data_IF_751225423910
#
_entry.id   IF_751225423910
#
_cell.length_a   1.000
_cell.length_b   1.000
_cell.length_c   1.000
_cell.angle_alpha   90.00
_cell.angle_beta   90.00
_cell.angle_gamma   90.00
#
_symmetry.space_group_name_H-M   'P 1'
#
loop_
_entity.id
_entity.type
_entity.pdbx_description
1 polymer ?
#
# COMPACT_ATOMS: atom_id res chain seq x y z
N UNK A 1 14.26 -11.38 -14.02
CA UNK A 1 15.09 -10.92 -12.86
C UNK A 1 14.95 -10.56 -11.36
N UNK A 2 15.60 -10.39 -11.09
CA UNK A 2 15.48 -10.63 -9.17
C UNK A 2 15.26 -9.05 -9.63
N UNK A 3 14.73 -8.62 -8.60
CA UNK A 3 14.28 -7.22 -8.49
C UNK A 3 15.18 -6.85 -7.44
N UNK A 4 16.08 -5.35 -7.48
CA UNK A 4 17.11 -5.27 -6.08
C UNK A 4 16.35 -4.82 -5.26
N UNK A 5 16.68 -4.91 -4.13
CA UNK A 5 16.34 -4.16 -2.99
C UNK A 5 16.09 -3.01 -2.65
N UNK A 6 16.54 -2.11 -3.40
CA UNK A 6 16.31 -1.18 -3.53
C UNK A 6 15.42 -0.61 -4.37
N UNK A 7 15.09 -1.01 -5.22
CA UNK A 7 13.46 -0.85 -6.08
C UNK A 7 12.47 -1.95 -5.93
N UNK A 8 12.73 -2.40 -4.63
CA UNK A 8 11.81 -2.79 -4.01
C UNK A 8 11.14 -2.21 -2.85
N UNK A 9 12.29 -1.37 -2.04
CA UNK A 9 11.97 -0.87 -1.17
C UNK A 9 11.29 0.60 -1.54
N UNK A 10 11.67 0.97 -2.74
CA UNK A 10 11.03 2.20 -3.66
C UNK A 10 9.65 2.25 -3.54
N UNK A 11 9.58 0.69 -4.36
CA UNK A 11 7.85 0.25 -4.92
C UNK A 11 7.31 0.32 -3.71
N UNK A 12 7.66 0.16 -2.32
CA UNK A 12 6.73 -0.43 -1.13
C UNK A 12 6.87 1.60 -0.59
N UNK A 13 7.68 2.28 -0.96
CA UNK A 13 7.40 3.57 -0.63
C UNK A 13 6.71 4.45 -1.29
N UNK A 14 6.94 3.93 -2.59
CA UNK A 14 5.91 4.87 -3.08
C UNK A 14 4.52 4.89 -3.34
N UNK A 15 3.90 3.03 -2.75
CA UNK A 15 2.40 2.52 -2.48
C UNK A 15 2.26 3.42 -1.13
N UNK A 16 3.43 2.98 -0.07
CA UNK A 16 2.65 3.61 1.40
C UNK A 16 2.55 5.02 1.26
N UNK A 17 3.42 6.07 0.27
CA UNK A 17 2.97 7.27 0.21
C UNK A 17 1.54 7.55 0.02
N UNK A 18 1.28 6.99 -1.80
CA UNK A 18 -0.07 7.17 -2.36
C UNK A 18 -1.01 7.28 -1.75
N UNK A 19 -1.01 5.84 -0.73
CA UNK A 19 -1.89 5.11 -0.25
C UNK A 19 -2.02 6.15 1.39
N UNK A 20 -1.29 6.96 1.59
CA UNK A 20 -1.34 8.25 2.99
C UNK A 20 -2.47 9.30 2.21
N UNK A 21 -1.84 9.59 1.12
CA UNK A 21 -2.54 10.65 0.59
C UNK A 21 -3.89 10.84 0.28
N UNK A 22 -4.05 9.25 -0.57
CA UNK A 22 -5.69 8.90 -1.05
C UNK A 22 -6.32 8.52 -0.05
N UNK A 23 -5.96 8.08 0.92
CA UNK A 23 -6.72 7.94 2.43
C UNK A 23 -6.49 9.27 3.19
N UNK A 24 -5.89 10.14 3.50
CA UNK A 24 -5.90 11.21 4.15
C UNK A 24 -7.00 12.52 3.06
N UNK A 25 -6.91 12.60 1.70
CA UNK A 25 -7.59 13.04 1.03
C UNK A 25 -8.78 13.01 0.85
N UNK A 26 -9.27 11.66 0.53
CA UNK A 26 -10.15 10.82 0.69
C UNK A 26 -11.39 11.03 2.06
N UNK A 27 -10.66 10.76 2.97
CA UNK A 27 -11.39 11.26 4.75
C UNK A 27 -11.61 12.60 4.76
N UNK A 28 -10.91 13.50 3.99
CA UNK A 28 -10.91 14.90 4.02
C UNK A 28 -11.68 15.61 3.51
N UNK A 29 -12.34 15.04 2.10
CA UNK A 29 -13.28 15.54 1.20
C UNK A 29 -14.32 14.83 1.80
N UNK A 30 -14.31 13.23 2.34
CA UNK A 30 -15.64 13.11 2.93
C UNK A 30 -16.42 13.92 3.76
N UNK A 31 -15.61 14.11 4.99
CA UNK A 31 -15.79 15.19 6.00
C UNK A 31 -16.14 16.36 5.64
N UNK A 32 -15.93 17.04 4.60
CA UNK A 32 -16.27 18.50 3.88
C UNK A 32 -16.98 18.60 2.69
N UNK A 33 -17.68 17.43 2.32
CA UNK A 33 -18.65 17.48 1.40
C UNK A 33 -19.78 16.25 2.15
N UNK A 34 -20.29 15.87 2.96
CA UNK A 34 -20.97 14.76 3.88
C UNK A 34 -20.84 15.08 4.92
N UNK A 35 -22.24 14.97 5.94
CA UNK A 35 -22.04 14.77 7.23
C UNK A 35 -21.96 13.37 7.92
N UNK A 36 -21.01 12.08 6.91
CA UNK A 36 -21.16 11.07 7.58
C UNK A 36 -19.76 10.66 8.04
N UNK A 37 -18.56 11.87 8.04
CA UNK A 37 -17.35 11.66 8.32
C UNK A 37 -17.23 12.97 9.62
N UNK A 38 -17.43 13.28 10.52
CA UNK A 38 -16.79 13.80 11.67
C UNK A 38 -15.60 14.06 12.43
N UNK A 39 -14.44 14.38 11.73
CA UNK A 39 -13.21 14.34 11.88
C UNK A 39 -12.26 15.55 11.81
N UNK A 40 -11.50 15.99 13.00
CA UNK A 40 -10.61 17.22 13.12
C UNK A 40 -9.47 16.58 11.70
N UNK A 41 -8.61 17.59 11.09
CA UNK A 41 -7.87 17.60 10.23
C UNK A 41 -6.45 16.51 10.80
N UNK A 42 -6.25 16.24 12.37
CA UNK A 42 -5.62 15.45 13.35
C UNK A 42 -5.85 14.13 13.12
N UNK A 43 -7.14 14.03 13.20
CA UNK A 43 -7.63 12.58 13.57
C UNK A 43 -7.79 11.96 12.07
N UNK A 44 -8.26 12.28 10.58
CA UNK A 44 -8.17 12.36 9.64
C UNK A 44 -6.63 11.55 9.36
N UNK A 45 -5.92 12.48 9.74
CA UNK A 45 -4.24 12.15 9.34
C UNK A 45 -4.22 10.75 10.19
N UNK A 46 -4.13 10.84 11.28
CA UNK A 46 -4.22 9.58 12.07
C UNK A 46 -4.62 8.05 11.41
N UNK A 47 -5.66 8.35 11.49
CA UNK A 47 -6.51 7.13 10.79
C UNK A 47 -6.13 6.56 9.43
N UNK A 48 -5.53 7.75 8.44
CA UNK A 48 -4.81 7.44 7.23
C UNK A 48 -3.84 7.16 7.14
N UNK A 49 -3.15 7.15 8.27
CA UNK A 49 -1.65 6.34 8.86
C UNK A 49 -2.26 4.72 9.09
N UNK A 50 -3.46 4.26 8.88
CA UNK A 50 -3.84 2.62 9.53
C UNK A 50 -3.55 2.23 8.44
N UNK A 51 -4.43 2.20 6.94
CA UNK A 51 -3.93 1.73 5.60
C UNK A 51 -2.48 1.94 5.28
N UNK A 52 -1.97 3.07 5.43
CA UNK A 52 -0.63 2.94 4.93
C UNK A 52 0.24 2.43 5.74
N UNK A 53 0.63 1.99 6.87
CA UNK A 53 1.07 1.03 7.77
C UNK A 53 0.84 -0.04 7.34
N UNK A 54 -0.58 -0.63 6.61
CA UNK A 54 -0.64 -2.23 6.32
C UNK A 54 0.01 -2.21 4.83
N UNK A 55 -0.12 -0.80 4.19
CA UNK A 55 0.86 -1.34 3.00
C UNK A 55 2.54 -1.42 2.92
N UNK A 56 3.02 -0.71 4.43
CA UNK A 56 4.33 -1.51 4.97
C UNK A 56 4.29 -2.91 5.41
N UNK A 57 3.40 -3.28 5.88
CA UNK A 57 3.45 -4.15 6.38
C UNK A 57 3.38 -5.58 5.56
N UNK A 58 2.27 -5.53 4.24
CA UNK A 58 2.49 -6.39 3.31
C UNK A 58 3.60 -6.41 2.09
N UNK A 59 3.52 -5.23 1.91
CA UNK A 59 5.02 -5.17 1.52
C UNK A 59 6.66 -5.98 2.39
N UNK A 60 6.20 -6.09 3.44
CA UNK A 60 7.63 -6.56 4.41
C UNK A 60 7.08 -8.29 3.94
N UNK A 61 5.89 -8.61 4.20
CA UNK A 61 5.88 -9.77 4.12
C UNK A 61 5.61 -10.25 2.77
N UNK A 62 5.73 -9.84 1.75
CA UNK A 62 6.00 -10.38 0.15
C UNK A 62 7.67 -10.05 0.23
N UNK A 63 8.11 -9.32 0.55
CA UNK A 63 9.98 -9.56 0.45
C UNK A 63 10.28 -11.32 0.88
N UNK A 64 9.26 -11.95 2.02
CA UNK A 64 9.58 -12.63 2.46
C UNK A 64 8.79 -14.13 1.86
N UNK A 65 7.82 -13.75 0.96
CA UNK A 65 6.50 -15.18 0.80
C UNK A 65 6.50 -15.40 -0.50
N UNK A 66 6.73 -13.90 -1.10
CA UNK A 66 6.70 -14.33 -2.66
C UNK A 66 7.65 -14.04 -3.36
N UNK A 67 7.20 -14.24 -5.10
CA UNK A 67 8.48 -13.66 -5.85
C UNK A 67 8.46 -12.29 -6.32
N UNK A 68 9.87 -11.44 -5.84
CA UNK A 68 9.79 -10.08 -6.08
C UNK A 68 10.25 -10.20 -7.09
N UNK A 69 9.09 -9.04 -7.54
CA UNK A 69 9.24 -8.19 -9.16
C UNK A 69 8.09 -8.75 -10.06
N UNK A 70 7.39 -9.51 -9.65
CA UNK A 70 5.67 -9.71 -10.05
C UNK A 70 4.74 -8.65 -9.68
N UNK A 71 3.45 -8.34 -9.63
CA UNK A 71 2.47 -7.60 -9.67
C UNK A 71 1.62 -8.22 -8.44
N UNK A 72 1.41 -9.21 -8.40
CA UNK A 72 1.01 -10.36 -7.10
C UNK A 72 1.88 -10.48 -6.19
N UNK A 73 3.21 -10.98 -6.53
CA UNK A 73 3.86 -11.71 -5.44
C UNK A 73 3.82 -13.11 -5.28
N UNK A 74 2.74 -13.98 -6.30
CA UNK A 74 2.61 -14.91 -5.92
C UNK A 74 3.68 -16.17 -5.45
N UNK A 75 3.58 -17.00 -4.88
CA UNK A 75 4.49 -18.07 -5.04
C UNK A 75 4.71 -18.83 -6.70
N UNK A 76 5.97 -18.64 -7.18
CA UNK A 76 6.33 -19.59 -8.75
C UNK A 76 5.14 -20.46 -8.97
N UNK A 77 4.91 -21.25 -8.25
CA UNK A 77 4.21 -22.20 -8.57
C UNK A 77 2.58 -22.21 -8.35
N UNK A 78 2.14 -20.84 -8.20
CA UNK A 78 0.52 -20.36 -8.22
C UNK A 78 0.81 -19.20 -9.25
N UNK A 79 1.86 -18.70 -9.80
CA UNK A 79 2.08 -17.30 -10.33
C UNK A 79 1.77 -18.57 -12.35
N UNK A 80 0.23 -17.34 -12.95
CA UNK A 80 -0.34 -17.95 -13.94
C UNK A 80 1.10 -17.87 -15.02
N UNK A 81 2.19 -16.40 -14.99
CA UNK A 81 3.47 -16.01 -15.84
C UNK A 81 4.14 -17.01 -15.70
N UNK A 82 4.38 -17.60 -14.82
CA UNK A 82 5.24 -18.84 -14.49
C UNK A 82 5.19 -19.88 -16.04
N UNK A 83 4.39 -20.48 -16.51
CA UNK A 83 4.09 -21.58 -17.34
C UNK A 83 4.16 -20.79 -18.96
N UNK A 84 4.11 -19.79 -19.34
CA UNK A 84 4.47 -18.93 -20.55
C UNK A 84 6.19 -18.57 -20.87
#
# INVERSE_FOLDING_TARGET
MPQSARKALADVAERTVLTYVEAFLGLLLAGAVTDIVDLSVLQTASVAALPAALTVVKGAIGTRLGQIGTASWLPAKSDPTARL
#
